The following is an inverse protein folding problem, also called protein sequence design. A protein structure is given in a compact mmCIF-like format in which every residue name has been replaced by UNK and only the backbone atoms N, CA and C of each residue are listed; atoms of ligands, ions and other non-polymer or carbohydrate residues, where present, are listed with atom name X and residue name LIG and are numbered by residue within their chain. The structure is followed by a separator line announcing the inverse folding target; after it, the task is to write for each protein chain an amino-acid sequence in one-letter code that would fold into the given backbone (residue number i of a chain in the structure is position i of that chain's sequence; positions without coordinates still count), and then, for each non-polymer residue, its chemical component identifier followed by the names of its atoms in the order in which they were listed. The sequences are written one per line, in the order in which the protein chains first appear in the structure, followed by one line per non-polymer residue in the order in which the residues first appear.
data_IF_226308596186
#
_entry.id   IF_226308596186
#
_cell.length_a   1.000
_cell.length_b   1.000
_cell.length_c   1.000
_cell.angle_alpha   90.00
_cell.angle_beta   90.00
_cell.angle_gamma   90.00
#
_symmetry.space_group_name_H-M   'P 1'
#
loop_
_entity.id
_entity.type
_entity.pdbx_description
1 polymer ?
#
# COMPACT_ATOMS: atom_id res chain seq x y z
N UNK A 1 14.92 4.27 -1.81
CA UNK A 1 14.97 3.03 -0.42
C UNK A 1 15.06 1.81 -0.72
N UNK A 2 16.10 1.48 -0.16
CA UNK A 2 16.39 -0.08 -0.06
C UNK A 2 15.85 -0.96 0.76
N UNK A 3 15.46 -1.76 0.91
CA UNK A 3 13.87 -2.57 1.95
C UNK A 3 15.11 -4.01 1.65
N UNK A 4 16.58 -4.37 2.36
CA UNK A 4 16.75 -5.71 2.22
C UNK A 4 16.19 -6.66 2.75
N UNK A 5 15.39 -6.62 4.12
CA UNK A 5 14.09 -7.61 4.64
C UNK A 5 13.41 -8.37 3.47
N UNK A 6 12.90 -7.56 2.86
CA UNK A 6 12.23 -7.86 1.05
C UNK A 6 12.63 -7.86 -0.09
N UNK A 7 13.54 -8.09 -0.23
CA UNK A 7 14.49 -7.78 -1.62
C UNK A 7 13.40 -6.20 -2.39
N UNK A 8 13.43 -5.37 -1.73
CA UNK A 8 12.51 -3.86 -2.72
C UNK A 8 13.79 -2.80 -2.69
N UNK A 9 13.92 -2.61 -3.67
CA UNK A 9 14.34 -0.92 -3.66
C UNK A 9 13.23 -0.46 -4.81
N UNK A 10 12.93 0.69 -4.24
CA UNK A 10 11.99 2.01 -4.80
C UNK A 10 12.93 3.25 -5.04
N UNK A 11 11.70 4.33 -5.35
CA UNK A 11 11.76 5.74 -5.53
C UNK A 11 10.62 6.01 -5.17
N UNK A 12 10.58 7.50 -4.20
CA UNK A 12 9.62 8.08 -3.57
C UNK A 12 9.42 9.64 -3.79
N UNK A 13 8.65 9.91 -4.38
CA UNK A 13 8.66 11.62 -5.08
C UNK A 13 9.09 12.61 -3.70
N UNK A 14 10.00 13.72 -4.28
CA UNK A 14 10.92 14.54 -3.27
C UNK A 14 9.71 15.01 -2.04
N UNK A 15 8.94 15.46 -2.50
CA UNK A 15 7.84 16.27 -1.73
C UNK A 15 7.17 15.63 -1.04
N UNK A 16 7.31 14.23 -0.89
CA UNK A 16 6.52 13.53 0.40
C UNK A 16 7.31 13.32 1.45
N UNK A 17 6.65 13.60 2.52
CA UNK A 17 7.18 13.47 3.88
C UNK A 17 7.45 11.62 4.02
N UNK A 18 8.53 11.30 4.53
CA UNK A 18 8.66 9.40 4.35
C UNK A 18 9.09 9.01 5.46
N UNK A 19 8.60 7.93 6.17
CA UNK A 19 9.05 7.31 7.29
C UNK A 19 9.44 5.82 7.02
N UNK A 20 10.47 5.36 7.56
CA UNK A 20 10.45 3.62 7.21
C UNK A 20 10.65 3.24 8.97
N UNK A 21 10.88 2.18 9.09
CA UNK A 21 10.89 1.32 9.92
C UNK A 21 12.22 1.67 10.71
N UNK A 22 13.59 2.52 10.40
CA UNK A 22 14.57 2.80 10.59
C UNK A 22 14.67 4.42 10.71
N UNK A 23 13.80 5.26 10.39
CA UNK A 23 13.80 6.50 10.36
C UNK A 23 13.42 7.22 11.69
N UNK A 24 14.79 7.82 12.03
CA UNK A 24 14.98 8.97 13.22
C UNK A 24 14.74 10.53 12.96
N UNK A 25 14.67 10.89 11.56
CA UNK A 25 14.08 12.52 11.07
C UNK A 25 12.98 12.22 11.30
N UNK A 26 12.23 13.74 10.35
CA UNK A 26 11.02 13.93 10.42
C UNK A 26 10.37 14.37 11.49
N UNK A 27 10.75 14.37 12.92
CA UNK A 27 10.24 15.10 13.70
C UNK A 27 9.64 16.08 13.95
N UNK A 28 9.38 17.23 13.24
CA UNK A 28 8.35 18.33 12.81
C UNK A 28 7.36 17.37 12.34
N UNK A 29 6.73 16.26 12.02
CA UNK A 29 5.05 16.19 11.35
C UNK A 29 5.07 14.95 12.28
N UNK A 30 5.70 14.32 13.47
CA UNK A 30 5.34 13.17 14.22
C UNK A 30 3.73 13.50 14.62
N UNK A 31 4.05 14.72 15.27
CA UNK A 31 2.65 15.38 15.74
C UNK A 31 1.35 15.50 14.50
N UNK A 32 1.46 15.64 13.54
CA UNK A 32 0.69 16.10 12.27
C UNK A 32 -0.05 14.02 12.12
N UNK A 33 1.23 13.60 12.16
CA UNK A 33 0.60 12.22 11.88
C UNK A 33 -0.03 10.93 13.46
N UNK A 34 -0.23 11.89 14.14
CA UNK A 34 -0.68 11.52 15.53
C UNK A 34 -0.04 10.76 16.47
N UNK A 35 1.87 10.64 16.25
CA UNK A 35 2.83 10.15 16.68
C UNK A 35 3.28 10.76 17.79
N UNK A 36 4.04 10.22 18.76
CA UNK A 36 4.60 11.28 20.13
C UNK A 36 6.33 10.66 19.37
N UNK A 37 6.58 10.01 18.98
CA UNK A 37 8.44 9.78 18.74
C UNK A 37 8.63 8.84 17.64
N UNK A 38 9.81 8.92 17.51
CA UNK A 38 10.34 8.34 16.33
C UNK A 38 9.92 6.92 16.55
N UNK A 39 10.39 6.45 17.53
CA UNK A 39 10.21 4.67 18.08
C UNK A 39 8.64 4.52 18.05
N UNK A 40 7.81 5.38 18.50
CA UNK A 40 5.90 4.89 18.12
C UNK A 40 5.91 4.31 16.63
N UNK A 41 6.24 5.27 15.78
CA UNK A 41 5.86 5.01 14.41
C UNK A 41 6.94 3.84 13.75
N UNK A 42 8.00 3.70 14.25
CA UNK A 42 8.84 2.33 13.77
C UNK A 42 8.06 1.21 14.63
N UNK A 43 7.91 1.25 15.53
CA UNK A 43 7.18 0.21 16.13
C UNK A 43 6.03 -0.34 15.70
N UNK A 44 4.91 0.74 15.15
CA UNK A 44 4.03 0.08 14.51
C UNK A 44 4.02 -0.27 13.43
N UNK A 45 4.98 0.81 12.20
CA UNK A 45 5.00 -0.07 11.33
C UNK A 45 5.80 -1.80 11.36
N UNK A 46 6.56 -1.49 11.97
CA UNK A 46 7.34 -3.44 11.90
C UNK A 46 5.94 -4.28 12.02
N UNK A 47 5.42 -3.93 13.41
CA UNK A 47 4.38 -4.53 13.44
C UNK A 47 3.20 -5.02 12.26
N UNK A 48 2.92 -3.91 11.48
CA UNK A 48 1.63 -4.08 10.33
C UNK A 48 3.24 -4.35 9.13
N UNK A 49 4.38 -4.78 9.40
CA UNK A 49 5.17 -5.30 7.97
C UNK A 49 4.69 -3.96 6.88
N UNK A 50 5.22 -2.75 7.59
CA UNK A 50 5.00 -1.43 6.86
C UNK A 50 6.32 -1.00 6.90
N UNK A 51 7.37 -0.80 5.02
CA UNK A 51 8.15 -0.87 5.25
C UNK A 51 8.45 0.88 4.98
N UNK A 52 7.84 1.33 4.13
CA UNK A 52 7.79 2.78 4.19
C UNK A 52 5.91 3.13 4.50
N UNK A 53 5.91 4.49 4.82
CA UNK A 53 4.88 5.30 5.06
C UNK A 53 5.43 6.73 4.20
N UNK A 54 4.56 7.16 3.31
CA UNK A 54 4.90 8.27 2.71
C UNK A 54 3.39 9.18 2.54
N UNK A 55 3.79 10.63 3.51
CA UNK A 55 2.48 11.39 3.44
C UNK A 55 2.66 12.77 2.41
N UNK A 56 1.43 13.27 1.97
CA UNK A 56 1.53 14.40 1.68
C UNK A 56 2.03 15.63 2.90
N UNK A 57 2.40 16.81 2.15
CA UNK A 57 2.65 17.43 3.23
C UNK A 57 1.65 18.57 4.33
N UNK A 58 0.93 18.45 4.02
CA UNK A 58 -0.62 18.15 4.46
C UNK A 58 -1.67 17.39 4.92
N UNK A 59 -0.54 16.45 4.95
CA UNK A 59 -1.37 14.96 5.84
C UNK A 59 -2.69 14.63 5.36
N UNK A 60 -3.06 15.21 3.94
CA UNK A 60 -4.26 14.96 3.26
C UNK A 60 -4.29 13.51 2.94
N UNK A 61 -3.25 12.80 2.48
CA UNK A 61 -3.19 11.18 2.31
C UNK A 61 -1.59 11.25 2.37
N UNK A 62 -1.62 9.70 2.61
CA UNK A 62 -0.83 8.79 2.74
C UNK A 62 -0.30 7.61 2.09
N UNK A 63 0.94 7.43 1.37
CA UNK A 63 0.83 6.12 0.72
C UNK A 63 1.66 4.81 1.59
N UNK A 64 1.07 3.60 1.39
CA UNK A 64 2.32 2.85 2.30
C UNK A 64 2.73 1.90 1.62
N UNK A 65 3.61 1.29 1.88
CA UNK A 65 4.38 -0.02 1.19
C UNK A 65 4.54 -0.72 2.36
N UNK A 66 3.56 -2.18 2.12
CA UNK A 66 3.77 -3.24 2.70
C UNK A 66 4.42 -4.53 2.36
N UNK A 67 5.14 -5.51 3.04
CA UNK A 67 6.45 -6.41 1.99
C UNK A 67 5.69 -7.43 3.62
N UNK A 68 5.92 -8.86 3.01
CA UNK A 68 5.57 -10.25 4.04
C UNK A 68 6.21 -10.70 2.88
N UNK A 69 6.48 -12.16 3.69
CA UNK A 69 6.85 -13.55 3.09
C UNK A 69 5.38 -14.39 2.12
N UNK A 70 5.69 -14.57 1.25
CA UNK A 70 4.69 -15.46 0.84
C UNK A 70 4.28 -16.72 1.38
N UNK A 71 3.14 -16.95 1.75
CA UNK A 71 3.04 -18.49 2.26
C UNK A 71 3.19 -19.80 1.51
N UNK A 72 2.85 -19.40 0.68
CA UNK A 72 2.54 -20.27 -0.92
C UNK A 72 3.80 -20.45 -1.65
N UNK A 73 3.60 -21.92 -2.60
CA UNK A 73 4.58 -21.90 -3.35
C UNK A 73 5.05 -20.82 -4.89
N UNK A 74 3.83 -19.72 -4.84
CA UNK A 74 3.95 -19.10 -6.00
C UNK A 74 5.08 -18.40 -5.42
N UNK A 75 6.21 -17.49 -6.71
CA UNK A 75 7.11 -16.98 -6.39
C UNK A 75 6.66 -15.78 -7.06
N UNK A 76 6.41 -15.54 -8.60
CA UNK A 76 6.08 -14.47 -8.89
C UNK A 76 4.24 -14.54 -9.61
N UNK A 77 3.83 -13.55 -9.79
CA UNK A 77 1.94 -13.48 -10.39
C UNK A 77 2.83 -13.34 -11.90
N UNK A 78 3.46 -12.99 -12.92
CA UNK A 78 4.15 -13.01 -13.59
C UNK A 78 4.29 -14.88 -14.24
N UNK A 79 4.30 -15.45 -13.96
CA UNK A 79 4.83 -17.32 -14.01
C UNK A 79 2.93 -17.28 -14.23
N UNK A 80 2.44 -17.06 -14.06
CA UNK A 80 0.72 -17.37 -14.06
C UNK A 80 0.54 -17.47 -15.45
N UNK A 81 -0.05 -18.19 -15.97
CA UNK A 81 -1.28 -17.80 -16.81
C UNK A 81 -2.56 -17.55 -17.23
N UNK A 82 -3.35 -16.54 -17.74
CA UNK A 82 -4.20 -15.54 -17.84
C UNK A 82 -5.94 -16.35 -16.69
N UNK A 83 -5.68 -17.73 -17.12
CA UNK A 83 -6.86 -18.70 -16.33
C UNK A 83 -6.28 -18.47 -14.61
N UNK A 84 -5.03 -18.90 -14.35
CA UNK A 84 -4.51 -19.13 -13.19
C UNK A 84 -4.37 -17.57 -12.41
N UNK A 85 -4.17 -16.55 -13.38
CA UNK A 85 -3.99 -15.19 -12.56
C UNK A 85 -5.64 -14.56 -12.51
N UNK A 86 -6.45 -14.83 -13.14
CA UNK A 86 -7.84 -14.69 -12.81
C UNK A 86 -8.66 -15.22 -11.73
N UNK A 87 -7.56 -16.51 -11.79
CA UNK A 87 -8.74 -17.61 -10.67
C UNK A 87 -7.97 -16.63 -9.31
N UNK A 88 -6.96 -16.15 -8.99
CA UNK A 88 -6.11 -15.71 -7.81
C UNK A 88 -6.61 -14.52 -7.62
N UNK A 89 -6.94 -13.84 -8.78
CA UNK A 89 -7.85 -12.14 -8.61
C UNK A 89 -8.68 -12.52 -8.08
N UNK A 90 -9.87 -13.43 -8.20
CA UNK A 90 -10.81 -13.39 -7.66
C UNK A 90 -10.96 -14.02 -6.40
N UNK A 91 -10.01 -14.96 -5.96
CA UNK A 91 -9.83 -15.00 -4.63
C UNK A 91 -9.22 -14.15 -3.65
N UNK A 92 -8.47 -13.39 -4.14
CA UNK A 92 -7.83 -12.30 -3.75
C UNK A 92 -9.52 -11.05 -3.30
N UNK A 93 -9.94 -10.67 -4.62
CA UNK A 93 -11.15 -10.16 -4.37
C UNK A 93 -12.43 -10.62 -3.20
N UNK A 94 -12.49 -12.15 -2.93
CA UNK A 94 -13.32 -12.76 -1.84
C UNK A 94 -12.82 -12.25 -0.82
N UNK A 95 -11.50 -12.45 -0.36
CA UNK A 95 -10.93 -11.94 0.66
C UNK A 95 -10.29 -10.45 1.27
N UNK A 96 -10.33 -9.62 0.13
CA UNK A 96 -10.79 -8.24 1.11
C UNK A 96 -11.98 -7.98 0.89
N UNK A 97 -13.06 -9.08 -0.12
CA UNK A 97 -14.80 -8.55 0.89
C UNK A 97 -14.78 -9.19 1.81
N UNK A 98 -14.20 -10.00 2.50
CA UNK A 98 -14.37 -10.98 3.98
C UNK A 98 -13.75 -10.09 4.61
N UNK A 99 -13.45 -8.79 5.04
CA UNK A 99 -12.22 -8.10 5.90
C UNK A 99 -13.88 -7.34 6.31
N UNK A 100 -14.23 -6.97 7.31
CA UNK A 100 -14.52 -5.91 7.65
C UNK A 100 -14.26 -5.62 9.48
N UNK A 101 -13.80 -3.86 9.08
CA UNK A 101 -13.59 -3.65 10.70
C UNK A 101 -14.74 -2.86 11.31
N UNK A 102 -14.48 -3.12 12.50
CA UNK A 102 -15.62 -2.87 13.43
C UNK A 102 -15.91 -1.17 12.96
N UNK A 103 -17.12 -0.74 12.94
CA UNK A 103 -17.35 0.24 12.90
C UNK A 103 -17.09 1.45 11.43
N UNK A 104 -16.81 0.28 10.38
CA UNK A 104 -16.33 0.80 8.85
C UNK A 104 -17.78 -0.13 8.11
N UNK A 105 -18.04 1.46 7.63
CA UNK A 105 -18.90 -0.03 6.53
C UNK A 105 -18.22 0.91 4.67
N UNK A 106 -17.74 -0.73 4.62
CA UNK A 106 -16.94 -0.80 3.20
C UNK A 106 -17.46 -0.62 2.02
N UNK A 107 -17.08 -0.47 1.37
CA UNK A 107 -17.78 -0.43 -0.15
C UNK A 107 -16.50 -0.24 -1.28
N UNK A 108 -16.22 -1.85 -1.78
CA UNK A 108 -15.83 -1.81 -3.04
C UNK A 108 -16.25 -1.09 -4.49
N UNK A 109 -15.48 0.35 -4.42
CA UNK A 109 -15.95 1.28 -5.93
C UNK A 109 -15.02 0.72 -7.45
N UNK A 110 -14.17 -0.25 -7.23
CA UNK A 110 -13.22 -0.67 -8.35
C UNK A 110 -12.32 -1.72 -8.31
N UNK A 111 -12.44 -2.50 -9.25
CA UNK A 111 -11.55 -3.72 -9.19
C UNK A 111 -10.78 -3.84 -10.41
N UNK A 112 -9.44 -4.37 -10.98
CA UNK A 112 -9.09 -4.67 -12.18
C UNK A 112 -7.65 -5.79 -11.72
N UNK A 113 -6.82 -6.08 -12.86
CA UNK A 113 -5.25 -6.66 -13.18
C UNK A 113 -4.87 -5.32 -13.65
N UNK A 114 -3.47 -4.68 -13.66
CA UNK A 114 -3.43 -3.77 -13.83
C UNK A 114 -2.12 -4.22 -14.30
N UNK A 115 -1.09 -3.96 -15.66
CA UNK A 115 -0.15 -4.51 -15.69
C UNK A 115 1.05 -3.09 -15.49
N UNK A 116 1.95 -2.93 -14.91
CA UNK A 116 3.01 -1.82 -14.40
C UNK A 116 3.77 -2.48 -15.14
N UNK A 117 4.99 -2.06 -15.75
CA UNK A 117 6.36 -3.01 -15.67
C UNK A 117 6.17 -4.59 -16.22
N UNK A 118 5.44 -4.78 -17.50
CA UNK A 118 5.26 -5.63 -17.51
C UNK A 118 5.02 -7.03 -16.18
N UNK A 119 4.46 -6.78 -15.19
CA UNK A 119 4.21 -7.27 -13.85
C UNK A 119 2.51 -7.18 -13.69
N UNK A 120 1.85 -8.09 -13.46
CA UNK A 120 0.74 -7.63 -12.94
C UNK A 120 0.31 -7.56 -11.33
N UNK A 121 -0.07 -6.57 -11.28
CA UNK A 121 -0.86 -5.66 -10.08
C UNK A 121 -2.71 -6.20 -9.69
N UNK A 122 -2.86 -6.44 -8.63
CA UNK A 122 -4.29 -7.02 -8.42
C UNK A 122 -4.73 -5.64 -7.63
N UNK A 123 -5.41 -4.78 -8.57
CA UNK A 123 -6.20 -3.26 -7.72
C UNK A 123 -7.20 -3.73 -7.58
N UNK A 124 -7.96 -2.57 -6.20
CA UNK A 124 -9.13 -2.88 -5.25
C UNK A 124 -9.13 -1.31 -4.98
N UNK A 125 -10.21 -0.83 -5.02
CA UNK A 125 -10.50 0.87 -4.52
C UNK A 125 -11.70 0.39 -3.59
N UNK A 126 -11.53 0.95 -2.72
CA UNK A 126 -12.80 1.04 -1.68
C UNK A 126 -13.06 2.19 -0.93
N UNK A 127 -14.25 2.34 -0.72
CA UNK A 127 -14.47 3.79 -0.27
C UNK A 127 -14.96 3.28 1.37
N UNK A 128 -14.57 3.47 2.45
CA UNK A 128 -14.93 2.98 3.66
C UNK A 128 -15.63 4.32 4.66
N UNK A 129 -16.82 4.43 5.43
CA UNK A 129 -17.29 5.48 6.28
C UNK A 129 -17.19 4.89 7.35
N UNK A 130 -17.02 6.25 8.83
CA UNK A 130 -16.95 5.35 9.80
C UNK A 130 -18.14 5.94 10.50
N UNK A 131 -18.27 5.30 11.73
CA UNK A 131 -19.59 5.72 12.50
C UNK A 131 -19.65 7.46 12.53
N UNK A 132 -18.28 7.66 12.96
CA UNK A 132 -18.09 9.44 12.74
C UNK A 132 -18.44 10.64 11.49
N UNK A 133 -19.04 9.16 10.66
CA UNK A 133 -19.21 9.86 9.26
C UNK A 133 -17.83 10.32 8.94
N UNK A 134 -16.43 10.15 8.68
CA UNK A 134 -15.24 10.31 8.17
C UNK A 134 -15.35 9.00 7.18
N UNK A 135 -15.05 9.38 5.75
CA UNK A 135 -15.04 8.88 4.28
C UNK A 135 -13.80 8.52 4.25
N UNK A 136 -12.87 7.59 4.29
CA UNK A 136 -11.92 7.30 3.77
C UNK A 136 -11.79 6.37 2.36
N UNK A 137 -11.13 6.89 0.96
CA UNK A 137 -10.55 6.56 0.11
C UNK A 137 -9.45 5.74 -0.11
N UNK A 138 -9.29 4.46 -0.38
CA UNK A 138 -8.34 3.66 -0.28
C UNK A 138 -8.05 3.47 -1.88
N UNK A 139 -7.05 3.15 -2.85
CA UNK A 139 -6.43 2.38 -3.66
C UNK A 139 -5.41 1.21 -3.28
N UNK A 140 -5.32 0.56 -3.52
CA UNK A 140 -4.67 -0.97 -3.17
C UNK A 140 -3.92 -1.57 -4.72
N UNK A 141 -2.06 -1.39 -4.55
CA UNK A 141 -2.08 -2.36 -5.35
C UNK A 141 -1.33 -3.87 -4.78
N UNK A 142 -1.70 -5.19 -4.81
CA UNK A 142 -1.11 -6.21 -4.51
C UNK A 142 -0.16 -6.74 -5.89
N UNK A 143 0.50 -7.48 -5.48
CA UNK A 143 1.70 -7.97 -6.78
C UNK A 143 2.33 -9.12 -5.35
N UNK A 144 2.41 -10.26 -6.15
CA UNK A 144 3.91 -11.41 -5.42
C UNK A 144 5.41 -11.60 -6.25
N UNK A 145 5.80 -11.22 -6.22
CA UNK A 145 7.44 -11.25 -6.62
C UNK A 145 8.61 -11.83 -6.04
N UNK A 146 9.36 -13.17 -6.38
CA UNK A 146 10.60 -13.63 -5.35
C UNK A 146 10.56 -14.13 -4.23
N UNK A 147 8.70 -14.59 -4.11
CA UNK A 147 8.26 -15.35 -3.12
C UNK A 147 7.84 -14.02 -2.13
N UNK A 148 7.91 -13.23 -2.12
CA UNK A 148 6.87 -11.70 -1.35
C UNK A 148 6.14 -11.05 -1.78
N UNK A 149 4.74 -11.18 -1.13
CA UNK A 149 3.71 -10.43 -1.21
C UNK A 149 4.02 -8.54 -0.78
N UNK A 150 3.73 -7.74 -2.00
CA UNK A 150 4.00 -6.77 -1.83
C UNK A 150 2.34 -5.95 -1.93
N UNK A 151 2.36 -4.94 -1.23
CA UNK A 151 1.11 -4.62 -1.33
C UNK A 151 1.36 -2.29 -0.99
N UNK A 152 1.31 -2.28 -2.05
CA UNK A 152 1.17 -0.36 -2.25
C UNK A 152 -0.35 0.12 -1.64
N UNK A 153 -0.42 0.55 -0.57
CA UNK A 153 -1.51 1.30 -0.51
C UNK A 153 -1.72 2.90 -0.54
N UNK A 154 -2.67 3.26 -0.96
CA UNK A 154 -2.83 5.09 -1.15
C UNK A 154 -3.95 5.09 -0.44
N UNK A 155 -4.56 5.99 0.40
CA UNK A 155 -5.61 6.37 1.45
C UNK A 155 -5.83 8.02 1.69
N UNK A 156 -6.74 8.33 1.17
CA UNK A 156 -6.98 9.70 1.18
C UNK A 156 -8.34 10.13 2.36
N UNK A 157 -8.17 11.10 3.16
CA UNK A 157 -9.26 11.15 3.86
C UNK A 157 -10.27 12.20 3.49
N UNK A 158 -11.45 12.41 3.75
CA UNK A 158 -12.40 13.03 3.19
C UNK A 158 -12.70 13.97 2.22
N UNK A 159 -11.66 13.36 1.17
CA UNK A 159 -11.53 13.89 -0.63
C UNK A 159 -10.90 12.08 -1.45
N UNK A 160 -11.91 12.68 -2.42
CA UNK A 160 -11.51 11.19 -3.33
C UNK A 160 -10.01 11.77 -4.21
N UNK A 161 -9.63 10.62 -4.43
CA UNK A 161 -8.45 9.80 -4.75
C UNK A 161 -8.28 10.71 -6.20
N UNK A 162 -7.54 11.82 -6.39
CA UNK A 162 -6.91 12.76 -7.49
C UNK A 162 -5.90 11.80 -8.21
N UNK A 163 -5.70 12.26 -9.61
CA UNK A 163 -4.78 12.31 -10.33
C UNK A 163 -3.04 12.35 -9.80
N UNK A 164 -3.04 13.14 -9.13
CA UNK A 164 -2.04 13.15 -8.46
C UNK A 164 -1.59 12.42 -7.57
N UNK A 165 -2.06 12.04 -6.54
CA UNK A 165 -2.50 10.82 -5.82
C UNK A 165 -1.84 9.63 -6.39
N UNK A 166 -2.86 9.23 -7.23
CA UNK A 166 -2.29 8.51 -8.54
C UNK A 166 -1.25 8.03 -8.96
N UNK A 167 -0.97 9.45 -9.79
CA UNK A 167 0.56 9.82 -10.21
C UNK A 167 1.84 9.37 -9.57
N UNK A 168 1.62 9.44 -8.05
CA UNK A 168 2.59 9.84 -6.69
C UNK A 168 2.19 8.30 -6.32
N UNK A 169 1.74 7.34 -6.12
CA UNK A 169 1.56 5.88 -6.24
C UNK A 169 2.43 4.96 -7.54
N UNK A 170 1.89 6.23 -8.25
CA UNK A 170 2.38 4.98 -9.69
C UNK A 170 3.64 4.80 -10.06
N UNK A 171 4.13 6.22 -9.66
CA UNK A 171 5.68 6.59 -9.84
C UNK A 171 6.79 5.41 -8.75
N UNK A 172 6.14 5.17 -7.42
CA UNK A 172 6.67 4.69 -6.52
C UNK A 172 6.52 3.24 -7.02
N UNK A 173 5.98 2.37 -7.97
CA UNK A 173 5.49 1.20 -8.22
C UNK A 173 6.21 1.02 -9.49
N UNK A 174 6.29 2.09 -10.33
CA UNK A 174 7.05 1.86 -11.61
C UNK A 174 8.58 1.73 -11.23
N UNK A 175 9.07 2.25 -9.58
CA UNK A 175 10.26 2.52 -9.81
C UNK A 175 10.63 1.28 -9.03
N UNK A 176 9.52 0.51 -8.54
CA UNK A 176 10.28 -0.88 -7.93
C UNK A 176 10.90 -1.89 -8.31
N UNK A 177 11.98 -2.17 -7.80
CA UNK A 177 12.60 -3.60 -8.48
C UNK A 177 12.76 -4.13 -7.00
N UNK A 178 12.60 -5.59 -7.40
CA UNK A 178 12.56 -6.98 -6.55
C UNK A 178 13.45 -7.42 -7.00
N UNK A 179 14.93 -7.49 -6.46
CA UNK A 179 16.04 -8.20 -5.87
C UNK A 179 16.62 -9.45 -5.50
#
# INVERSE_FOLDING_TARGET
YKFSAIDLKLKVPEELICFTQTTTGNNAYLKDIGAQDSNEVQNSMKASNIYLEAFSKDISYEIAVVGMKAGSSLSNLDELDENQLSGMFLQYIDSENAKQEDGLTETMTGKAIDIINDRPYFRTEVTSVSDEKQTIYTRKYYTVARGYIYMYSLQSKDNEITDEMINNIRYIINSAQYT
#
